data_IF_166329611467
#
_entry.id   IF_166329611467
#
_cell.length_a   1.000
_cell.length_b   1.000
_cell.length_c   1.000
_cell.angle_alpha   90.00
_cell.angle_beta   90.00
_cell.angle_gamma   90.00
#
_symmetry.space_group_name_H-M   'P 1'
#
loop_
_entity.id
_entity.type
_entity.pdbx_description
1 polymer ?
#
# COMPACT_ATOMS: atom_id res chain seq x y z
N UNK A 1 -4.70 -14.43 -10.30
CA UNK A 1 -3.45 -14.39 -9.17
C UNK A 1 -3.29 -12.54 -9.16
N UNK A 2 -4.32 -12.05 -7.77
CA UNK A 2 -4.10 -10.67 -7.38
C UNK A 2 -2.91 -9.99 -6.98
N UNK A 3 -2.43 -8.67 -8.02
CA UNK A 3 -1.38 -7.83 -7.60
C UNK A 3 -2.04 -6.58 -7.08
N UNK A 4 -1.39 -6.07 -5.90
CA UNK A 4 -1.84 -4.80 -5.80
C UNK A 4 -0.81 -3.95 -5.62
N UNK A 5 -0.51 -2.81 -5.87
CA UNK A 5 0.34 -1.33 -5.90
C UNK A 5 0.61 -0.58 -4.65
N UNK A 6 0.29 -0.35 -4.01
CA UNK A 6 0.04 0.93 -3.24
C UNK A 6 1.45 1.85 -3.00
N UNK A 7 1.15 3.23 -3.21
CA UNK A 7 2.25 4.19 -2.99
C UNK A 7 1.73 4.68 -2.19
N UNK A 8 2.37 5.31 -1.04
CA UNK A 8 1.49 5.74 0.04
C UNK A 8 3.82 7.06 0.63
N UNK A 9 2.71 7.36 1.87
CA UNK A 9 3.85 8.17 2.36
C UNK A 9 4.53 6.81 3.64
N UNK A 10 5.74 7.12 3.85
CA UNK A 10 6.36 6.09 4.89
C UNK A 10 5.39 5.64 6.17
N UNK A 11 5.27 4.17 6.45
CA UNK A 11 4.79 4.30 7.89
C UNK A 11 5.66 2.37 8.69
N UNK A 12 5.53 2.97 9.92
CA UNK A 12 5.87 1.76 10.78
C UNK A 12 5.11 0.17 10.09
N UNK A 13 6.46 -0.54 10.70
CA UNK A 13 6.42 -2.03 10.06
C UNK A 13 4.80 -2.83 10.52
N UNK A 14 4.68 -1.94 11.68
CA UNK A 14 3.36 -2.48 12.27
C UNK A 14 1.89 -2.30 11.64
N UNK A 15 1.92 -1.11 11.52
CA UNK A 15 0.76 -0.58 10.85
C UNK A 15 0.68 -0.95 9.37
N UNK A 16 1.65 -1.11 8.59
CA UNK A 16 2.10 -2.33 7.22
C UNK A 16 1.57 -3.42 7.22
N UNK A 17 1.54 -4.24 8.17
CA UNK A 17 1.40 -5.48 8.33
C UNK A 17 -0.09 -5.49 8.55
N UNK A 18 -0.70 -4.82 9.42
CA UNK A 18 -2.25 -5.09 9.71
C UNK A 18 -2.93 -4.49 8.27
N UNK A 19 -2.42 -3.74 7.52
CA UNK A 19 -3.17 -3.07 6.28
C UNK A 19 -3.04 -4.41 5.18
N UNK A 20 -1.56 -4.67 4.92
CA UNK A 20 -1.44 -6.11 4.25
C UNK A 20 -2.34 -7.32 4.73
N UNK A 21 -2.60 -7.68 5.52
CA UNK A 21 -3.95 -8.47 6.48
C UNK A 21 -4.87 -8.44 5.91
N UNK A 22 -5.53 -6.70 6.18
CA UNK A 22 -6.79 -6.43 5.78
C UNK A 22 -6.87 -6.17 4.26
N UNK A 23 -6.15 -6.45 3.33
CA UNK A 23 -6.13 -6.23 1.77
C UNK A 23 -6.17 -7.66 1.67
N UNK A 24 -5.43 -8.41 2.03
CA UNK A 24 -5.38 -10.04 1.47
C UNK A 24 -6.69 -10.73 2.22
N UNK A 25 -7.54 -9.86 2.96
CA UNK A 25 -8.31 -10.62 3.60
C UNK A 25 -9.84 -9.99 2.91
N UNK A 26 -9.41 -9.13 2.46
CA UNK A 26 -10.78 -8.36 1.32
C UNK A 26 -10.57 -9.22 0.04
N UNK A 27 -9.82 -9.68 -0.47
CA UNK A 27 -9.51 -10.44 -2.33
C UNK A 27 -9.85 -11.79 -1.87
N UNK A 28 -9.83 -12.51 -0.41
CA UNK A 28 -10.34 -13.50 -0.29
C UNK A 28 -11.57 -13.88 0.12
N UNK A 29 -12.17 -12.73 0.78
CA UNK A 29 -13.29 -13.14 0.67
C UNK A 29 -14.21 -12.35 -0.35
N UNK A 30 -14.01 -11.14 -1.25
CA UNK A 30 -14.36 -11.50 -2.31
C UNK A 30 -14.14 -11.97 -3.53
N UNK A 31 -13.07 -12.75 -4.11
CA UNK A 31 -12.96 -13.36 -5.06
C UNK A 31 -12.87 -14.72 -4.94
N UNK A 32 -12.73 -15.11 -3.32
CA UNK A 32 -12.72 -16.62 -2.79
C UNK A 32 -11.47 -17.20 -3.65
N UNK A 33 -10.01 -16.24 -3.71
CA UNK A 33 -8.95 -16.60 -3.94
C UNK A 33 -8.36 -17.03 -2.83
N UNK A 34 -6.93 -18.30 -2.41
CA UNK A 34 -6.19 -18.69 -1.71
C UNK A 34 -5.45 -17.25 -1.16
N UNK A 35 -4.81 -16.84 0.00
CA UNK A 35 -4.27 -15.94 0.61
C UNK A 35 -2.84 -16.11 -0.25
N UNK A 36 -2.30 -17.05 -0.51
CA UNK A 36 -0.79 -17.09 -1.26
C UNK A 36 -1.20 -17.05 -2.52
N UNK A 37 -2.39 -16.20 -3.14
CA UNK A 37 -2.42 -15.76 -4.37
C UNK A 37 -2.32 -14.24 -4.50
N UNK A 38 -2.59 -13.80 -3.54
CA UNK A 38 -2.41 -12.02 -3.23
C UNK A 38 -1.20 -11.80 -3.11
N UNK A 39 -0.72 -10.77 -3.92
CA UNK A 39 0.72 -9.91 -4.16
C UNK A 39 0.15 -8.75 -3.41
N UNK A 40 0.90 -8.39 -2.72
CA UNK A 40 1.06 -6.70 -2.24
C UNK A 40 2.23 -6.35 -2.59
N UNK A 41 2.30 -4.78 -3.24
CA UNK A 41 4.09 -4.30 -3.38
C UNK A 41 3.34 -3.26 -2.87
N UNK A 42 4.24 -2.09 -1.56
CA UNK A 42 4.18 -1.14 -1.26
C UNK A 42 5.52 -0.42 -1.44
N UNK A 43 5.07 1.07 -1.93
CA UNK A 43 5.86 1.87 -2.36
C UNK A 43 5.96 2.84 -1.79
N UNK A 44 6.62 2.99 -0.97
CA UNK A 44 7.11 4.21 0.19
C UNK A 44 7.79 5.38 -0.39
N UNK A 45 7.02 6.29 -0.83
CA UNK A 45 7.76 7.98 -1.21
C UNK A 45 7.70 8.57 -0.22
N UNK A 46 9.12 9.43 -0.13
CA UNK A 46 9.53 10.86 0.77
C UNK A 46 8.94 11.70 0.54
N UNK A 47 8.33 12.35 1.43
CA UNK A 47 7.33 13.36 0.84
C UNK A 47 8.48 14.89 0.28
N UNK A 48 10.12 14.64 0.14
CA UNK A 48 10.90 15.35 -1.18
C UNK A 48 10.89 14.84 -2.73
N UNK A 49 9.76 13.58 -2.71
CA UNK A 49 9.59 12.84 -4.03
C UNK A 49 8.27 12.96 -4.32
N UNK A 50 7.47 13.46 -3.21
CA UNK A 50 5.76 13.69 -3.40
C UNK A 50 5.80 15.30 -3.67
N UNK A 51 4.91 15.56 -5.15
CA UNK A 51 4.50 16.77 -5.64
C UNK A 51 3.07 16.79 -5.66
N UNK A 52 2.28 17.91 -5.35
CA UNK A 52 0.67 17.91 -5.64
C UNK A 52 0.84 19.27 -6.23
N UNK A 53 -0.38 19.67 -7.38
CA UNK A 53 0.00 20.97 -7.25
C UNK A 53 1.07 22.14 -7.80
N UNK A 54 2.29 21.43 -8.52
CA UNK A 54 3.28 22.15 -8.45
C UNK A 54 4.31 22.21 -6.79
N UNK A 55 3.92 21.93 -6.43
CA UNK A 55 4.61 21.77 -4.48
C UNK A 55 4.75 20.63 -4.52
N UNK A 56 6.04 20.61 -3.79
CA UNK A 56 6.65 19.21 -3.03
C UNK A 56 6.03 19.17 -1.30
N UNK A 57 5.47 17.75 -0.79
CA UNK A 57 4.95 17.94 0.11
C UNK A 57 5.83 18.31 1.19
N UNK A 58 7.32 17.95 1.01
CA UNK A 58 8.17 19.07 2.33
C UNK A 58 8.06 19.73 2.63
N UNK A 59 7.33 20.76 1.50
CA UNK A 59 7.38 22.56 1.33
C UNK A 59 6.05 22.55 2.08
N UNK A 60 5.27 21.97 2.23
CA UNK A 60 3.65 22.36 3.23
C UNK A 60 3.67 21.85 4.73
#
# INVERSE_FOLDING_TARGET
MPIVTIQQSPRDAAQKRRLVAAVTEAFVEAYEVRPEQVQIFIHEVDHENWAKAGQLAADR
#
